data_IF_017067744170
#
_entry.id   IF_017067744170
#
_cell.length_a   1.000
_cell.length_b   1.000
_cell.length_c   1.000
_cell.angle_alpha   90.00
_cell.angle_beta   90.00
_cell.angle_gamma   90.00
#
_symmetry.space_group_name_H-M   'P 1'
#
loop_
_entity.id
_entity.type
_entity.pdbx_description
1 polymer ?
#
# COMPACT_ATOMS: atom_id res chain seq x y z
N UNK A 1 15.61 -53.65 -15.96
CA UNK A 1 17.08 -54.18 -16.06
C UNK A 1 17.10 -54.88 -14.36
N UNK A 2 17.20 -55.50 -13.78
CA UNK A 2 17.86 -56.13 -12.50
C UNK A 2 18.96 -55.76 -12.48
N UNK A 3 19.36 -54.71 -11.43
CA UNK A 3 20.35 -54.23 -11.42
C UNK A 3 21.41 -55.49 -10.26
N UNK A 4 21.91 -56.32 -10.70
CA UNK A 4 22.44 -57.77 -9.84
C UNK A 4 23.78 -57.01 -9.09
N UNK A 5 23.35 -56.43 -7.84
CA UNK A 5 24.50 -56.26 -6.47
C UNK A 5 25.82 -57.30 -6.29
N UNK A 6 26.91 -56.69 -6.41
CA UNK A 6 28.21 -57.56 -6.67
C UNK A 6 28.20 -58.16 -5.09
N UNK A 7 28.61 -59.53 -5.04
CA UNK A 7 28.31 -60.64 -3.73
C UNK A 7 29.31 -59.68 -2.51
N UNK A 8 30.10 -59.49 -2.70
CA UNK A 8 31.03 -58.72 -1.59
C UNK A 8 30.31 -57.34 -1.44
N UNK A 9 29.55 -56.53 -2.14
CA UNK A 9 28.77 -55.39 -1.15
C UNK A 9 27.52 -55.86 -0.49
N UNK A 10 26.71 -57.15 -0.77
CA UNK A 10 25.73 -57.77 0.20
C UNK A 10 26.27 -58.37 1.38
N UNK A 11 27.60 -59.19 1.22
CA UNK A 11 28.49 -59.36 2.48
C UNK A 11 28.31 -58.16 3.34
N UNK A 12 28.83 -56.63 3.33
CA UNK A 12 28.34 -55.44 3.80
C UNK A 12 27.47 -55.00 4.58
N UNK A 13 26.67 -55.37 3.49
CA UNK A 13 24.95 -54.71 3.81
C UNK A 13 24.00 -55.51 5.74
N UNK A 14 23.98 -54.88 6.10
CA UNK A 14 23.35 -55.82 7.47
C UNK A 14 22.38 -56.21 6.75
N UNK A 15 21.67 -57.68 7.56
CA UNK A 15 20.92 -58.43 6.55
C UNK A 15 20.05 -58.28 7.42
N UNK A 16 19.71 -57.67 8.96
CA UNK A 16 18.61 -57.53 9.81
C UNK A 16 17.78 -56.68 8.82
N UNK A 17 16.61 -56.15 9.48
CA UNK A 17 16.00 -55.34 8.89
C UNK A 17 15.88 -53.63 9.24
N UNK A 18 16.05 -53.53 10.53
CA UNK A 18 16.65 -52.64 11.05
C UNK A 18 18.13 -52.03 10.56
N UNK A 19 19.15 -52.82 10.29
CA UNK A 19 20.23 -52.16 9.74
C UNK A 19 20.06 -52.24 8.08
N UNK A 20 18.75 -52.68 7.62
CA UNK A 20 18.72 -51.90 5.96
C UNK A 20 17.92 -50.40 5.99
N UNK A 21 17.03 -50.27 7.08
CA UNK A 21 16.20 -48.93 7.15
C UNK A 21 17.58 -47.56 8.02
N UNK A 22 18.45 -47.98 8.32
CA UNK A 22 19.60 -47.33 9.12
C UNK A 22 20.14 -47.10 8.20
N UNK A 23 20.67 -48.04 6.97
CA UNK A 23 21.49 -47.88 5.99
C UNK A 23 21.42 -46.61 4.62
N UNK A 24 19.72 -46.89 4.84
CA UNK A 24 19.32 -46.25 4.00
C UNK A 24 19.29 -44.55 4.89
N UNK A 25 19.62 -44.15 5.70
CA UNK A 25 19.39 -42.46 6.75
C UNK A 25 20.15 -41.56 5.76
N UNK A 26 21.24 -41.98 5.92
CA UNK A 26 22.09 -40.68 5.27
C UNK A 26 21.05 -40.41 4.02
N UNK A 27 20.85 -41.05 3.01
CA UNK A 27 20.43 -40.67 1.40
C UNK A 27 18.89 -40.55 2.01
N UNK A 28 18.00 -41.03 2.79
CA UNK A 28 16.85 -39.78 3.16
C UNK A 28 17.16 -38.48 3.75
N UNK A 29 18.07 -38.77 4.60
CA UNK A 29 18.46 -36.89 5.50
C UNK A 29 18.75 -36.37 3.61
N UNK A 30 19.21 -36.46 3.09
CA UNK A 30 20.53 -35.74 2.29
C UNK A 30 18.85 -36.00 1.48
N UNK A 31 17.86 -36.25 1.07
CA UNK A 31 16.37 -35.77 0.26
C UNK A 31 15.98 -34.49 0.98
N UNK A 32 15.62 -35.32 2.45
CA UNK A 32 15.07 -33.70 3.20
C UNK A 32 15.80 -32.53 3.35
N UNK A 33 17.09 -32.64 3.54
CA UNK A 33 18.17 -31.33 3.59
C UNK A 33 18.27 -30.83 2.37
N UNK A 34 18.26 -31.54 0.91
CA UNK A 34 17.69 -30.62 -0.17
C UNK A 34 16.47 -29.88 -0.31
N UNK A 35 15.27 -30.93 0.26
CA UNK A 35 13.37 -30.45 0.17
C UNK A 35 13.73 -28.94 1.02
N UNK A 36 14.06 -29.28 2.32
CA UNK A 36 14.08 -27.92 2.96
C UNK A 36 15.08 -26.49 2.32
N UNK A 37 16.33 -27.22 1.98
CA UNK A 37 16.95 -25.69 1.14
C UNK A 37 15.96 -25.24 0.16
N UNK A 38 15.45 -26.34 -0.68
CA UNK A 38 14.37 -25.57 -1.66
C UNK A 38 13.19 -24.70 -0.69
N UNK A 39 12.64 -24.88 -0.10
CA UNK A 39 11.82 -24.41 0.74
C UNK A 39 12.56 -23.10 1.19
N UNK A 40 13.85 -23.22 1.96
CA UNK A 40 14.11 -22.19 2.63
C UNK A 40 14.00 -20.89 1.29
N UNK A 41 14.76 -21.35 -0.14
CA UNK A 41 15.18 -20.49 -1.35
C UNK A 41 14.20 -19.78 -1.59
N UNK A 42 12.84 -20.46 -1.70
CA UNK A 42 11.42 -19.23 -1.97
C UNK A 42 11.00 -18.94 -1.25
N UNK A 43 11.04 -19.17 0.30
CA UNK A 43 10.23 -18.42 1.15
C UNK A 43 11.15 -16.82 1.47
N UNK A 44 12.88 -17.60 0.69
CA UNK A 44 13.88 -16.14 0.64
C UNK A 44 13.03 -15.01 -0.50
N UNK A 45 12.77 -15.91 -1.45
CA UNK A 45 12.02 -15.35 -2.72
C UNK A 45 11.19 -14.48 -2.23
N UNK A 46 10.24 -14.91 -2.22
CA UNK A 46 8.34 -13.89 -1.41
C UNK A 46 9.00 -13.08 -0.78
N UNK A 47 10.14 -13.26 -0.01
CA UNK A 47 10.77 -12.08 0.99
C UNK A 47 11.00 -10.97 0.26
N UNK A 48 11.81 -11.21 -0.91
CA UNK A 48 12.29 -10.44 -1.55
C UNK A 48 11.39 -9.43 -2.68
N UNK A 49 10.54 -10.18 -2.81
CA UNK A 49 9.36 -9.83 -3.88
C UNK A 49 8.65 -9.19 -2.91
N UNK A 50 8.18 -9.30 -2.15
CA UNK A 50 7.34 -8.31 -0.98
C UNK A 50 8.13 -7.43 -0.63
N UNK A 51 9.03 -7.79 -0.21
CA UNK A 51 10.20 -5.69 0.07
C UNK A 51 10.15 -5.15 -1.40
N UNK A 52 10.33 -5.37 -2.42
CA UNK A 52 10.18 -4.84 -3.32
C UNK A 52 8.80 -4.53 -3.82
N UNK A 53 8.06 -4.61 -3.39
CA UNK A 53 6.80 -4.38 -3.64
C UNK A 53 6.59 -3.13 -2.92
N UNK A 54 6.72 -3.71 -1.80
CA UNK A 54 6.83 -2.45 -0.33
C UNK A 54 7.46 -1.31 -0.85
N UNK A 55 8.97 -1.56 -1.52
CA UNK A 55 9.51 -0.05 -1.98
C UNK A 55 8.85 0.66 -2.96
N UNK A 56 8.16 -0.05 -4.22
CA UNK A 56 6.82 0.62 -4.89
C UNK A 56 5.83 1.02 -4.24
N UNK A 57 5.17 1.11 -3.88
CA UNK A 57 4.28 1.09 -2.72
C UNK A 57 4.66 2.80 -2.12
N UNK A 58 5.84 2.23 -1.33
CA UNK A 58 6.12 3.34 -0.66
C UNK A 58 6.65 4.61 -1.31
N UNK A 59 7.54 4.14 -2.84
CA UNK A 59 7.42 4.84 -3.70
C UNK A 59 6.01 6.12 -4.25
N UNK A 60 4.72 5.66 -4.48
CA UNK A 60 3.27 5.45 -4.71
C UNK A 60 3.17 6.67 -3.44
N UNK A 61 3.21 6.01 -2.23
CA UNK A 61 2.62 6.78 -1.20
C UNK A 61 3.74 8.20 -1.00
N UNK A 62 4.81 8.66 -1.26
CA UNK A 62 5.30 9.26 -1.28
C UNK A 62 5.19 10.50 -1.97
N UNK A 63 5.27 10.24 -3.73
CA UNK A 63 4.42 10.97 -4.67
C UNK A 63 2.88 11.17 -4.20
N UNK A 64 2.13 10.27 -3.43
CA UNK A 64 0.54 11.21 -2.61
C UNK A 64 0.75 12.25 -1.75
N UNK A 65 1.87 11.32 -0.91
CA UNK A 65 1.75 12.86 -0.17
C UNK A 65 2.51 14.17 -0.32
N UNK A 66 3.35 14.34 -1.61
CA UNK A 66 4.09 15.19 -1.83
C UNK A 66 2.72 15.94 -2.56
N UNK A 67 1.77 15.56 -3.21
CA UNK A 67 0.54 16.09 -4.08
C UNK A 67 -0.31 16.85 -2.94
N UNK A 68 -0.28 15.91 -1.65
CA UNK A 68 -1.31 16.20 -0.88
C UNK A 68 -0.18 17.70 -0.26
N UNK A 69 1.18 17.76 0.36
CA UNK A 69 1.62 18.80 0.66
C UNK A 69 1.78 20.07 -0.29
N UNK A 70 1.91 19.73 -1.24
CA UNK A 70 1.66 20.75 -2.53
C UNK A 70 0.74 21.25 -2.88
N UNK A 71 -0.78 20.56 -2.62
CA UNK A 71 -1.91 21.13 -2.44
C UNK A 71 -2.13 22.16 -1.56
N UNK A 72 -2.13 21.74 -0.16
CA UNK A 72 -2.16 22.28 0.91
C UNK A 72 -1.27 23.30 1.11
N UNK A 73 -0.14 23.58 0.28
CA UNK A 73 0.94 24.66 0.19
C UNK A 73 0.22 25.63 -0.24
N UNK A 74 -0.16 25.46 -1.31
CA UNK A 74 -1.08 26.30 -2.48
C UNK A 74 -2.53 26.64 -1.94
N UNK A 75 -3.30 26.28 -1.39
CA UNK A 75 -4.52 26.20 -0.64
C UNK A 75 -4.58 27.59 0.58
N UNK A 76 -3.03 26.98 1.05
CA UNK A 76 -2.74 28.34 2.31
C UNK A 76 -2.46 29.53 1.50
N UNK A 77 -1.26 29.41 0.57
CA UNK A 77 -1.06 30.63 -0.24
C UNK A 77 -2.18 31.57 -0.51
N UNK A 78 -3.53 30.74 -0.65
CA UNK A 78 -5.20 31.67 -1.36
C UNK A 78 -4.97 31.92 -0.60
N UNK A 79 -5.27 31.64 0.72
CA UNK A 79 -6.06 32.05 1.99
C UNK A 79 -5.14 33.32 2.58
N UNK A 80 -3.60 33.24 2.34
CA UNK A 80 -3.17 34.65 3.15
C UNK A 80 -2.80 35.63 1.69
N UNK A 81 -2.99 35.22 0.73
CA UNK A 81 -3.46 36.23 -0.26
C UNK A 81 -4.64 36.79 -0.59
N UNK A 82 -6.11 36.04 -0.23
CA UNK A 82 -7.43 36.80 0.24
C UNK A 82 -7.48 37.35 0.94
N UNK A 83 -6.50 37.15 2.84
CA UNK A 83 -7.15 37.71 3.98
C UNK A 83 -5.86 39.45 3.68
N UNK A 84 -4.73 38.68 2.82
CA UNK A 84 -3.93 40.43 2.37
C UNK A 84 -5.12 41.38 1.80
N UNK A 85 -5.36 40.83 0.76
CA UNK A 85 -6.62 41.52 0.16
C UNK A 85 -7.95 42.39 0.94
N UNK A 86 -8.50 41.44 1.62
CA UNK A 86 -8.99 41.57 2.41
C UNK A 86 -8.94 43.24 3.87
N UNK A 87 -7.45 42.89 3.99
CA UNK A 87 -6.79 43.56 4.75
C UNK A 87 -6.85 45.07 4.38
N UNK A 88 -6.07 45.38 2.92
CA UNK A 88 -5.41 46.23 2.57
C UNK A 88 -6.59 46.89 1.64
N UNK A 89 -7.98 46.30 1.21
CA UNK A 89 -8.76 46.55 0.12
C UNK A 89 -10.10 46.69 0.99
N UNK A 90 -11.42 47.65 0.53
CA UNK A 90 -12.90 47.09 0.57
C UNK A 90 -13.06 46.20 -0.53
N UNK A 91 -13.43 44.55 0.36
CA UNK A 91 -14.07 43.79 -0.73
C UNK A 91 -15.85 43.39 -0.54
N UNK A 92 -16.15 43.64 -1.59
CA UNK A 92 -17.70 42.98 -1.46
C UNK A 92 -17.88 41.73 -1.94
N UNK A 93 -18.83 41.12 -1.31
CA UNK A 93 -19.35 40.20 -1.71
C UNK A 93 -20.07 39.95 -2.90
N UNK A 94 -19.10 38.88 -3.98
CA UNK A 94 -19.51 39.05 -5.37
C UNK A 94 -21.39 38.94 -5.39
N UNK A 95 -21.79 40.09 -6.52
CA UNK A 95 -23.60 39.93 -6.39
C UNK A 95 -23.36 39.27 -8.08
N UNK A 96 -25.05 38.51 -8.02
CA UNK A 96 -25.02 37.94 -9.25
C UNK A 96 -25.67 38.90 -9.98
N UNK A 97 -26.28 39.54 -9.53
CA UNK A 97 -26.76 40.86 -10.68
C UNK A 97 -25.39 41.72 -11.55
N UNK A 98 -24.72 42.54 -10.44
CA UNK A 98 -23.64 42.98 -11.54
C UNK A 98 -23.04 42.53 -12.25
N UNK A 99 -22.67 40.81 -11.39
CA UNK A 99 -21.92 40.36 -12.15
C UNK A 99 -22.07 40.29 -13.72
N UNK A 100 -23.80 39.12 -13.89
CA UNK A 100 -24.39 38.95 -14.63
C UNK A 100 -25.32 40.54 -15.80
N UNK A 101 -24.90 41.25 -15.23
CA UNK A 101 -24.93 42.34 -16.46
C UNK A 101 -24.16 42.69 -16.82
N UNK A 102 -23.09 42.43 -16.20
CA UNK A 102 -21.79 42.80 -17.00
C UNK A 102 -21.21 42.15 -18.07
N UNK A 103 -21.22 40.71 -17.56
CA UNK A 103 -20.76 39.81 -18.50
C UNK A 103 -22.29 39.77 -19.89
N UNK A 104 -23.18 40.72 -20.00
CA UNK A 104 -24.59 40.09 -20.92
C UNK A 104 -23.85 40.42 -22.55
N UNK A 105 -24.29 39.29 -23.33
CA UNK A 105 -24.47 39.05 -24.52
C UNK A 105 -22.87 38.90 -24.97
N UNK A 106 -21.89 38.56 -23.24
CA UNK A 106 -20.60 38.24 -23.82
C UNK A 106 -20.39 35.97 -23.82
N UNK A 107 -19.65 35.50 -24.30
CA UNK A 107 -19.55 33.89 -24.40
C UNK A 107 -19.76 33.43 -22.90
N UNK A 108 -18.98 34.47 -21.86
CA UNK A 108 -18.57 34.26 -20.48
C UNK A 108 -20.29 34.22 -19.71
N UNK A 109 -21.27 35.57 -20.13
CA UNK A 109 -22.46 34.88 -19.96
C UNK A 109 -23.39 34.25 -20.52
N UNK A 110 -23.22 33.56 -21.34
CA UNK A 110 -23.79 32.90 -22.37
C UNK A 110 -23.29 31.21 -21.42
N UNK A 111 -22.08 31.57 -21.08
CA UNK A 111 -21.68 29.97 -20.31
C UNK A 111 -21.74 29.86 -18.63
N UNK A 112 -22.71 31.26 -18.24
CA UNK A 112 -23.20 30.91 -16.88
C UNK A 112 -24.50 30.35 -16.87
N UNK A 113 -25.02 30.80 -18.27
CA UNK A 113 -26.39 30.26 -17.91
C UNK A 113 -26.80 28.66 -18.12
N UNK A 114 -24.96 27.93 -18.46
CA UNK A 114 -25.40 26.41 -18.36
C UNK A 114 -25.10 26.06 -16.84
N UNK A 115 -25.31 24.66 -16.74
CA UNK A 115 -25.49 24.29 -15.34
C UNK A 115 -23.94 24.29 -14.51
N UNK A 116 -23.10 24.05 -15.28
CA UNK A 116 -21.62 24.37 -14.76
C UNK A 116 -21.44 26.22 -14.32
N UNK A 117 -21.91 26.90 -15.52
CA UNK A 117 -22.43 28.19 -14.95
C UNK A 117 -22.70 28.51 -13.53
N UNK A 118 -24.24 27.96 -13.46
CA UNK A 118 -25.29 28.12 -12.31
C UNK A 118 -24.19 27.54 -11.02
N UNK A 119 -23.29 26.44 -11.19
CA UNK A 119 -22.62 25.80 -10.43
C UNK A 119 -21.50 26.64 -10.02
N UNK A 120 -20.69 27.45 -10.79
CA UNK A 120 -19.72 28.50 -11.00
C UNK A 120 -20.23 29.62 -9.95
N UNK A 121 -21.37 29.98 -10.61
CA UNK A 121 -22.03 31.47 -9.34
C UNK A 121 -21.88 31.06 -7.85
N UNK A 122 -22.31 29.57 -7.77
CA UNK A 122 -22.99 29.47 -6.41
C UNK A 122 -21.89 29.09 -5.51
N UNK A 123 -20.51 28.68 -6.30
CA UNK A 123 -19.05 28.67 -5.59
C UNK A 123 -18.82 29.70 -5.11
N UNK A 124 -18.51 30.43 -6.36
CA UNK A 124 -18.29 31.91 -6.41
C UNK A 124 -18.91 33.54 -5.09
N UNK A 125 -20.15 32.79 -4.98
CA UNK A 125 -20.88 33.78 -4.20
C UNK A 125 -20.99 33.05 -2.54
N UNK A 126 -21.28 31.79 -2.63
CA UNK A 126 -21.53 31.28 -1.36
C UNK A 126 -20.81 30.24 -0.93
N UNK A 127 -19.14 29.99 -1.59
CA UNK A 127 -18.26 29.38 -0.85
C UNK A 127 -18.08 28.31 -1.22
N UNK A 128 -19.10 27.46 -1.35
CA UNK A 128 -19.42 25.89 -1.68
C UNK A 128 -18.45 25.39 -2.79
N UNK A 129 -18.38 23.91 -2.66
CA UNK A 129 -17.62 23.21 -3.86
C UNK A 129 -18.92 22.30 -4.15
N UNK A 130 -19.31 22.29 -5.36
CA UNK A 130 -20.06 21.42 -6.11
C UNK A 130 -19.73 20.09 -5.53
N UNK A 131 -21.05 19.53 -5.35
CA UNK A 131 -21.31 17.88 -4.45
C UNK A 131 -20.75 17.13 -5.15
N UNK A 132 -20.54 16.25 -4.73
CA UNK A 132 -19.83 14.90 -5.97
C UNK A 132 -21.04 14.43 -5.29
N UNK A 133 -21.82 13.87 -6.23
CA UNK A 133 -22.95 12.94 -6.42
C UNK A 133 -22.77 10.98 -6.03
N UNK A 134 -21.64 10.70 -5.91
CA UNK A 134 -20.67 9.54 -5.24
C UNK A 134 -20.70 9.66 -4.18
N UNK A 135 -21.85 9.19 -3.56
CA UNK A 135 -21.96 8.26 -2.08
C UNK A 135 -20.20 7.65 -1.68
N UNK A 136 -19.37 8.09 -0.82
CA UNK A 136 -18.11 6.87 -0.60
C UNK A 136 -18.91 5.36 -0.29
N UNK A 137 -18.25 4.56 -1.16
CA UNK A 137 -18.27 3.86 -0.41
C UNK A 137 -17.83 3.94 1.15
N UNK A 138 -18.48 2.73 2.02
CA UNK A 138 -17.92 2.59 3.06
C UNK A 138 -16.76 2.15 3.05
N UNK A 139 -16.02 2.24 4.11
CA UNK A 139 -14.54 1.59 4.19
C UNK A 139 -15.16 0.36 5.20
N UNK A 140 -14.13 -0.42 4.81
CA UNK A 140 -14.19 -2.08 5.40
C UNK A 140 -13.55 -1.82 6.86
N UNK A 141 -14.62 -2.10 7.82
CA UNK A 141 -14.01 -2.19 9.65
C UNK A 141 -12.90 -2.02 10.06
N UNK A 142 -12.20 -3.03 9.11
CA UNK A 142 -10.81 -3.18 10.01
C UNK A 142 -9.84 -2.36 9.29
N UNK A 143 -9.99 -1.92 7.82
CA UNK A 143 -9.07 -0.69 6.96
C UNK A 143 -9.41 0.68 7.63
N UNK A 144 -10.53 0.69 8.49
CA UNK A 144 -10.96 1.95 8.79
C UNK A 144 -10.04 1.48 10.31
N UNK A 145 -10.09 0.82 11.14
CA UNK A 145 -9.37 0.68 12.09
C UNK A 145 -7.84 0.75 12.07
N UNK A 146 -7.01 0.23 11.14
CA UNK A 146 -5.80 -0.26 10.54
C UNK A 146 -5.34 1.69 10.62
N UNK A 147 -6.10 2.14 9.83
CA UNK A 147 -6.23 3.78 9.48
C UNK A 147 -5.83 4.49 10.67
N UNK A 148 -7.19 4.33 11.39
CA UNK A 148 -6.91 4.87 12.95
C UNK A 148 -6.11 5.00 13.54
N UNK A 149 -5.44 3.49 13.66
CA UNK A 149 -4.26 3.54 14.47
C UNK A 149 -2.74 3.99 13.70
N UNK A 150 -2.59 3.99 12.58
CA UNK A 150 -1.09 5.20 11.75
C UNK A 150 -2.35 6.04 12.19
N UNK A 151 -2.89 6.58 11.86
CA UNK A 151 -2.62 8.11 12.20
C UNK A 151 -2.94 8.50 13.62
N UNK A 152 -3.56 8.02 14.13
CA UNK A 152 -2.87 8.10 16.12
C UNK A 152 -1.72 7.70 16.38
N UNK A 153 -0.79 7.31 15.07
CA UNK A 153 1.28 6.88 16.05
C UNK A 153 0.68 5.67 16.75
N UNK A 154 0.05 4.71 16.98
CA UNK A 154 0.47 3.57 17.68
C UNK A 154 1.43 2.59 17.56
N UNK A 155 1.58 2.39 18.91
CA UNK A 155 2.66 1.63 18.38
C UNK A 155 2.85 -0.11 17.15
N UNK A 156 3.95 -0.25 16.70
CA UNK A 156 3.75 -0.59 15.36
C UNK A 156 3.59 -2.43 16.13
N UNK A 157 3.31 -3.09 17.11
CA UNK A 157 2.78 -3.70 17.47
C UNK A 157 1.27 -3.92 17.61
N UNK A 158 0.99 -3.07 18.33
CA UNK A 158 -0.73 -3.00 18.00
C UNK A 158 -1.22 -2.75 16.55
N UNK A 159 -0.51 -1.76 16.16
CA UNK A 159 -0.67 -1.55 14.05
C UNK A 159 -0.41 -3.42 13.46
N UNK A 160 0.66 -3.92 13.98
CA UNK A 160 0.58 -5.01 12.97
C UNK A 160 -0.42 -6.31 13.57
N UNK A 161 -1.29 -6.18 14.85
CA UNK A 161 -2.35 -6.90 15.11
C UNK A 161 -3.64 -6.62 14.49
N UNK A 162 -3.84 -5.08 14.32
CA UNK A 162 -4.83 -4.60 13.08
C UNK A 162 -4.35 -5.16 11.77
N UNK A 163 -3.66 -4.99 11.46
CA UNK A 163 -2.56 -5.37 9.89
C UNK A 163 -2.83 -6.94 9.47
N UNK A 164 -3.07 -7.53 10.59
CA UNK A 164 -3.23 -9.38 10.28
C UNK A 164 -4.49 -9.64 10.07
N UNK A 165 -5.54 -8.58 10.42
CA UNK A 165 -6.67 -8.54 10.28
C UNK A 165 -7.33 -7.92 8.79
N UNK A 166 -6.67 -7.20 8.18
CA UNK A 166 -7.09 -6.59 7.24
C UNK A 166 -6.91 -7.67 5.74
N UNK A 167 -8.18 -7.86 5.18
CA UNK A 167 -7.74 -8.18 4.01
C UNK A 167 -7.11 -7.55 2.77
N UNK A 168 -6.30 -7.93 1.90
CA UNK A 168 -6.28 -7.89 0.78
C UNK A 168 -6.80 -6.90 -0.15
N UNK A 169 -7.85 -8.16 -0.72
CA UNK A 169 -9.30 -7.40 -1.93
C UNK A 169 -9.89 -6.07 -1.14
N UNK A 170 -9.58 -6.04 0.36
CA UNK A 170 -10.38 -5.40 1.11
C UNK A 170 -9.87 -4.04 1.24
N UNK A 171 -8.44 -3.90 1.25
CA UNK A 171 -7.26 -3.02 1.37
C UNK A 171 -7.04 -2.19 -0.02
N UNK A 172 -7.20 -3.28 -1.41
CA UNK A 172 -6.58 -2.72 -2.49
C UNK A 172 -8.37 -2.00 -3.01
N UNK A 173 -9.42 -2.41 -2.57
CA UNK A 173 -10.68 -2.14 -2.89
C UNK A 173 -10.80 -0.55 -2.01
N UNK A 174 -10.35 -0.48 -1.29
CA UNK A 174 -10.13 1.17 -0.22
C UNK A 174 -9.59 1.84 -1.36
N UNK A 175 -8.02 1.35 -1.98
CA UNK A 175 -7.46 2.61 -2.81
C UNK A 175 -7.92 3.02 -3.92
N UNK A 176 -8.49 1.70 -4.85
CA UNK A 176 -9.75 2.08 -6.05
C UNK A 176 -10.52 3.05 -5.95
N UNK A 177 -11.41 2.66 -4.27
CA UNK A 177 -12.82 3.55 -4.25
C UNK A 177 -12.12 5.08 -3.73
N UNK A 178 -11.04 5.26 -3.25
CA UNK A 178 -10.30 7.07 -3.21
C UNK A 178 -9.66 6.97 -4.50
N UNK A 179 -8.94 6.49 -4.92
CA UNK A 179 -8.96 7.35 -6.54
C UNK A 179 -10.19 7.31 -7.48
N UNK A 180 -10.69 6.78 -7.07
CA UNK A 180 -12.24 6.99 -7.90
C UNK A 180 -13.02 8.41 -7.50
N UNK A 181 -12.79 8.82 -5.94
CA UNK A 181 -13.29 10.05 -5.67
C UNK A 181 -12.67 11.23 -6.32
N UNK A 182 -11.36 11.19 -5.86
CA UNK A 182 -10.26 12.13 -6.52
C UNK A 182 -10.82 12.62 -7.75
N UNK A 183 -11.40 11.21 -9.00
CA UNK A 183 -12.24 11.46 -10.30
C UNK A 183 -12.99 11.84 -10.74
N UNK A 184 -13.89 11.57 -9.56
CA UNK A 184 -15.16 12.31 -9.57
C UNK A 184 -15.28 13.61 -9.06
N UNK A 185 -14.51 14.14 -8.36
CA UNK A 185 -14.51 15.72 -8.08
C UNK A 185 -13.86 16.06 -9.28
N UNK A 186 -12.65 15.92 -9.79
CA UNK A 186 -12.00 16.85 -10.92
C UNK A 186 -13.09 16.66 -12.24
N UNK A 187 -14.05 15.71 -12.13
CA UNK A 187 -15.01 15.41 -13.98
C UNK A 187 -16.18 16.76 -13.29
N UNK A 188 -16.35 16.64 -11.90
CA UNK A 188 -17.69 18.39 -11.37
C UNK A 188 -17.25 19.45 -11.45
N UNK A 189 -15.26 19.62 -11.14
CA UNK A 189 -14.64 21.16 -10.85
C UNK A 189 -14.25 21.46 -12.36
N UNK A 190 -14.05 20.40 -12.64
CA UNK A 190 -13.44 21.15 -14.06
C UNK A 190 -14.50 22.16 -15.23
N UNK A 191 -15.43 21.43 -16.03
CA UNK A 191 -16.16 22.72 -16.29
C UNK A 191 -16.53 23.85 -15.27
N UNK A 192 -16.37 23.94 -13.98
CA UNK A 192 -16.78 25.14 -13.26
C UNK A 192 -15.55 26.27 -13.46
N UNK A 193 -14.49 25.23 -12.79
CA UNK A 193 -13.00 26.33 -13.25
C UNK A 193 -12.68 26.98 -14.96
N UNK A 194 -13.47 26.00 -16.29
CA UNK A 194 -13.44 26.83 -17.32
C UNK A 194 -14.79 27.63 -17.42
N UNK A 195 -15.45 27.81 -16.50
CA UNK A 195 -16.67 28.85 -16.83
C UNK A 195 -16.05 29.93 -15.84
N UNK A 196 -15.14 29.83 -14.71
CA UNK A 196 -14.84 31.00 -13.80
C UNK A 196 -13.31 31.76 -15.00
N UNK A 197 -12.65 31.13 -15.59
CA UNK A 197 -11.54 31.24 -16.63
C UNK A 197 -12.09 31.87 -17.59
N UNK A 198 -13.19 31.62 -18.09
CA UNK A 198 -14.35 32.78 -18.66
C UNK A 198 -14.21 33.94 -18.68
N UNK A 199 -15.29 33.90 -17.16
CA UNK A 199 -15.23 35.03 -16.80
C UNK A 199 -14.07 36.37 -16.47
N UNK A 200 -13.16 35.41 -15.95
CA UNK A 200 -11.77 36.36 -15.66
C UNK A 200 -11.25 37.12 -17.17
N UNK A 201 -11.31 35.90 -18.19
CA UNK A 201 -11.00 36.80 -18.89
C UNK A 201 -11.99 37.88 -19.93
N UNK A 202 -13.17 37.99 -19.69
CA UNK A 202 -13.74 39.08 -19.76
C UNK A 202 -13.93 40.17 -18.89
N UNK A 203 -14.06 39.92 -17.60
CA UNK A 203 -13.38 40.91 -16.52
C UNK A 203 -12.29 41.78 -17.15
N UNK A 204 -11.20 40.88 -17.76
CA UNK A 204 -9.79 41.80 -18.14
C UNK A 204 -9.49 42.68 -18.79
N UNK A 205 -11.16 43.11 -19.15
CA UNK A 205 -11.35 44.06 -20.36
C UNK A 205 -11.18 45.17 -20.19
N UNK A 206 -10.59 46.93 -20.69
CA UNK A 206 -10.34 47.95 -19.64
C UNK A 206 -11.77 48.74 -19.42
N UNK A 207 -12.92 48.43 -19.59
CA UNK A 207 -14.26 48.39 -19.58
C UNK A 207 -14.88 47.98 -18.15
N UNK A 208 -14.35 47.16 -17.40
CA UNK A 208 -14.77 46.72 -16.53
C UNK A 208 -14.96 47.42 -15.32
N UNK A 209 -15.31 47.78 -14.50
CA UNK A 209 -14.94 48.78 -13.25
C UNK A 209 -13.98 47.74 -12.21
N UNK A 210 -13.51 48.55 -11.43
CA UNK A 210 -12.20 48.11 -10.74
C UNK A 210 -12.51 47.13 -9.56
N UNK A 211 -13.55 47.73 -9.02
CA UNK A 211 -14.63 47.23 -7.78
C UNK A 211 -14.73 45.55 -7.98
N UNK A 212 -15.73 45.54 -9.13
CA UNK A 212 -15.97 44.49 -9.93
C UNK A 212 -15.06 43.23 -10.04
N UNK A 213 -13.89 44.09 -10.55
CA UNK A 213 -12.76 42.89 -10.78
C UNK A 213 -11.91 42.38 -9.29
N UNK A 214 -12.15 43.30 -8.95
CA UNK A 214 -10.88 42.93 -7.12
C UNK A 214 -12.09 41.98 -6.87
N UNK A 215 -13.55 42.06 -6.56
CA UNK A 215 -14.29 41.17 -5.45
C UNK A 215 -14.70 39.98 -6.36
N UNK A 216 -14.21 39.86 -7.34
CA UNK A 216 -14.40 38.53 -8.75
C UNK A 216 -12.76 37.87 -7.94
N UNK A 217 -11.95 38.63 -8.22
CA UNK A 217 -10.24 38.12 -7.57
C UNK A 217 -10.49 37.35 -6.50
N UNK A 218 -11.21 38.10 -5.19
CA UNK A 218 -11.13 37.85 -4.32
C UNK A 218 -11.71 36.04 -3.72
N UNK A 219 -13.06 36.33 -4.73
CA UNK A 219 -14.08 34.91 -4.76
C UNK A 219 -13.39 33.68 -5.21
N UNK A 220 -12.60 34.25 -6.41
CA UNK A 220 -11.82 33.12 -7.18
C UNK A 220 -10.85 32.78 -6.24
N UNK A 221 -10.07 33.47 -5.36
CA UNK A 221 -8.80 33.20 -5.18
C UNK A 221 -9.79 31.97 -3.72
N UNK A 222 -10.91 32.59 -2.82
CA UNK A 222 -11.90 31.51 -2.59
C UNK A 222 -12.06 30.30 -2.64
N UNK A 223 -12.54 30.27 -3.89
CA UNK A 223 -12.70 29.07 -4.42
C UNK A 223 -11.39 28.43 -4.79
N UNK A 224 -10.58 28.42 -4.97
CA UNK A 224 -8.84 28.18 -5.79
C UNK A 224 -8.76 27.34 -4.04
N UNK A 225 -8.48 27.82 -2.93
CA UNK A 225 -8.14 27.69 -1.41
C UNK A 225 -9.38 26.29 -1.27
N UNK A 226 -10.72 26.31 -1.36
CA UNK A 226 -11.68 25.67 -1.19
C UNK A 226 -11.14 24.11 -2.01
N UNK A 227 -11.23 24.43 -3.57
CA UNK A 227 -10.66 23.00 -3.91
C UNK A 227 -9.26 22.59 -3.57
N UNK A 228 -8.26 23.16 -3.62
CA UNK A 228 -6.63 23.22 -3.17
C UNK A 228 -6.80 22.00 -1.72
N UNK A 229 -7.57 22.19 -1.03
CA UNK A 229 -8.08 22.01 0.50
C UNK A 229 -8.76 20.47 0.11
N UNK A 230 -10.09 20.27 -0.30
CA UNK A 230 -10.62 19.44 -1.04
C UNK A 230 -9.46 18.74 -1.80
N UNK A 231 -9.22 18.54 -2.60
CA UNK A 231 -7.99 17.75 -3.29
C UNK A 231 -7.02 17.17 -2.60
N UNK A 232 -6.73 18.04 -1.26
CA UNK A 232 -5.48 17.44 -0.77
C UNK A 232 -6.02 16.53 0.36
N UNK A 233 -7.45 16.29 0.92
CA UNK A 233 -7.61 15.51 1.69
C UNK A 233 -7.99 13.93 0.89
N UNK A 234 -8.10 14.24 -0.33
CA UNK A 234 -8.33 13.09 -1.36
C UNK A 234 -6.78 12.29 -1.47
N UNK A 235 -5.78 12.86 -1.91
CA UNK A 235 -4.66 12.95 -2.14
C UNK A 235 -4.59 12.08 -0.44
N UNK A 236 -4.18 12.69 1.01
CA UNK A 236 -4.07 12.44 1.89
C UNK A 236 -3.95 10.80 2.21
N UNK A 237 -6.23 10.73 1.93
CA UNK A 237 -6.79 9.25 2.17
C UNK A 237 -5.72 8.59 1.43
N UNK A 238 -5.39 8.91 -0.04
CA UNK A 238 -5.12 7.81 -1.41
C UNK A 238 -3.29 7.15 -0.40
N UNK A 239 -2.63 8.54 0.02
CA UNK A 239 -1.09 8.39 0.87
C UNK A 239 -1.53 7.18 1.96
N UNK A 240 -1.94 7.33 2.80
CA UNK A 240 -2.53 6.80 4.18
C UNK A 240 -2.78 5.13 3.76
N UNK A 241 -3.76 5.29 2.61
CA UNK A 241 -3.85 3.50 2.39
C UNK A 241 -2.85 3.00 1.47
N UNK A 242 -1.83 3.53 1.28
CA UNK A 242 -0.59 3.14 0.58
C UNK A 242 0.63 2.71 1.39
N UNK A 243 0.39 3.67 2.78
CA UNK A 243 1.40 3.25 3.99
C UNK A 243 0.89 2.11 4.59
N UNK A 244 -0.81 1.74 4.56
CA UNK A 244 -0.92 0.60 5.04
C UNK A 244 -0.45 -0.38 4.18
N UNK A 245 -0.55 -0.68 3.11
CA UNK A 245 -0.10 -1.37 2.22
C UNK A 245 1.34 -1.75 1.91
N UNK A 246 2.42 -0.66 2.37
CA UNK A 246 3.36 -0.96 2.51
C UNK A 246 4.00 -1.54 3.95
N UNK A 247 3.27 -0.97 5.11
CA UNK A 247 3.41 -1.71 6.45
C UNK A 247 2.75 -2.86 6.16
N UNK A 248 1.92 -3.78 5.67
CA UNK A 248 1.40 -5.26 5.31
C UNK A 248 2.40 -6.15 4.48
N UNK A 249 3.16 -5.23 3.24
CA UNK A 249 3.83 -6.18 2.78
C UNK A 249 5.12 -6.50 3.48
N UNK A 250 5.15 -5.45 3.88
CA UNK A 250 6.97 -5.23 4.85
C UNK A 250 6.49 -6.32 6.09
N UNK A 251 5.38 -6.56 6.86
CA UNK A 251 5.40 -7.92 7.86
C UNK A 251 5.11 -9.43 6.97
N UNK A 252 4.80 -9.40 5.66
CA UNK A 252 4.33 -10.42 4.93
C UNK A 252 5.98 -10.97 4.46
N UNK A 253 6.64 -9.74 3.96
CA UNK A 253 7.95 -10.04 3.79
C UNK A 253 9.26 -10.38 5.25
N UNK A 254 8.75 -10.11 6.41
CA UNK A 254 9.43 -10.12 7.90
C UNK A 254 8.54 -12.10 7.92
N UNK A 255 7.60 -12.22 7.50
CA UNK A 255 7.27 -13.60 8.06
C UNK A 255 7.78 -14.83 7.24
N UNK A 256 7.79 -14.36 5.88
CA UNK A 256 8.70 -14.95 4.74
C UNK A 256 10.30 -15.11 5.06
N UNK A 257 10.84 -13.95 5.61
CA UNK A 257 12.51 -14.09 5.62
C UNK A 257 12.34 -14.96 7.13
N UNK A 258 12.04 -15.10 8.31
CA UNK A 258 11.57 -15.80 9.47
C UNK A 258 11.48 -17.30 9.04
N UNK A 259 10.46 -17.97 7.97
CA UNK A 259 10.36 -18.82 8.08
C UNK A 259 11.36 -19.46 7.20
N UNK A 260 11.86 -18.99 6.18
CA UNK A 260 12.98 -19.35 5.20
C UNK A 260 14.28 -19.60 6.20
N UNK A 261 14.44 -18.17 7.28
CA UNK A 261 15.53 -18.80 8.08
C UNK A 261 15.36 -20.24 8.72
N UNK A 262 14.40 -20.28 9.42
CA UNK A 262 14.00 -21.29 10.10
C UNK A 262 13.94 -22.53 9.56
N UNK A 263 13.68 -23.08 8.14
CA UNK A 263 13.94 -23.99 7.07
C UNK A 263 15.34 -24.24 7.13
N UNK A 264 16.27 -23.11 6.78
CA UNK A 264 17.68 -23.00 6.76
C UNK A 264 18.57 -23.89 7.97
N UNK A 265 17.61 -23.34 8.93
CA UNK A 265 18.06 -23.85 10.34
C UNK A 265 17.86 -26.14 10.19
N UNK A 266 16.52 -25.84 9.53
CA UNK A 266 16.20 -27.60 9.40
C UNK A 266 17.19 -28.07 8.51
N UNK A 267 17.57 -27.45 7.20
CA UNK A 267 18.42 -28.72 6.54
C UNK A 267 19.90 -28.37 7.08
N UNK A 268 20.11 -27.65 7.86
CA UNK A 268 21.59 -27.46 8.72
C UNK A 268 21.38 -28.90 9.61
N UNK A 269 20.38 -28.29 10.47
CA UNK A 269 20.18 -29.88 11.37
C UNK A 269 19.89 -31.46 10.77
N UNK A 270 19.69 -31.56 9.25
CA UNK A 270 19.47 -32.51 8.19
C UNK A 270 21.29 -33.17 7.89
N UNK A 271 21.60 -31.94 7.23
CA UNK A 271 22.90 -31.89 6.99
C UNK A 271 24.00 -32.71 8.11
N UNK A 272 24.12 -32.03 9.68
CA UNK A 272 24.60 -32.63 10.39
C UNK A 272 24.21 -34.13 10.45
N UNK A 273 23.00 -34.31 10.84
CA UNK A 273 22.02 -35.47 11.00
C UNK A 273 22.87 -37.16 10.13
N UNK A 274 23.50 -36.48 8.44
CA UNK A 274 24.12 -37.34 7.55
C UNK A 274 25.36 -37.67 7.50
N UNK A 275 26.02 -36.05 8.15
CA UNK A 275 27.48 -36.45 8.68
C UNK A 275 27.70 -37.34 9.98
N UNK A 276 26.96 -37.45 11.13
CA UNK A 276 27.28 -38.29 11.87
C UNK A 276 26.68 -39.69 11.75
N UNK A 277 25.97 -39.93 10.47
CA UNK A 277 25.64 -41.13 10.06
C UNK A 277 26.23 -42.27 9.59
N UNK A 278 27.29 -40.95 8.96
CA UNK A 278 27.86 -41.38 7.93
C UNK A 278 29.49 -41.92 8.82
N UNK A 279 29.90 -41.07 9.65
CA UNK A 279 30.46 -41.29 10.99
C UNK A 279 30.58 -42.72 11.29
N UNK A 280 29.16 -43.18 11.95
CA UNK A 280 28.61 -43.78 12.74
C UNK A 280 29.37 -45.32 11.92
N UNK A 281 28.74 -45.07 10.06
CA UNK A 281 28.94 -46.45 9.27
C UNK A 281 30.30 -46.92 9.07
N UNK A 282 30.92 -45.62 8.96
CA UNK A 282 32.68 -45.77 9.14
C UNK A 282 32.90 -46.12 10.23
N UNK A 283 32.72 -46.18 11.69
CA UNK A 283 33.43 -46.22 13.16
C UNK A 283 33.22 -47.63 13.23
N UNK A 284 32.38 -48.69 12.95
CA UNK A 284 31.79 -49.50 13.06
C UNK A 284 30.91 -49.73 14.40
N UNK A 285 30.58 -48.73 15.01
CA UNK A 285 29.95 -48.30 16.45
C UNK A 285 28.40 -48.30 16.14
N UNK A 286 27.64 -49.54 15.72
CA UNK A 286 26.77 -49.24 15.37
C UNK A 286 25.50 -48.74 15.69
N UNK A 287 25.25 -49.33 17.25
CA UNK A 287 24.22 -49.04 18.14
C UNK A 287 23.71 -47.63 18.93
N UNK A 288 25.03 -46.51 19.40
CA UNK A 288 24.23 -45.29 19.92
C UNK A 288 24.29 -44.41 18.97
N UNK A 289 25.05 -44.38 18.23
CA UNK A 289 25.37 -43.27 17.05
C UNK A 289 24.13 -43.03 15.71
N UNK A 290 23.87 -44.65 15.79
CA UNK A 290 22.71 -44.82 14.53
C UNK A 290 21.02 -44.22 15.33
N UNK A 291 20.96 -44.28 16.86
CA UNK A 291 19.64 -44.14 16.88
C UNK A 291 19.87 -42.42 17.20
N UNK A 292 20.96 -41.64 17.53
CA UNK A 292 20.63 -40.36 17.42
C UNK A 292 20.85 -39.89 16.18
N UNK A 293 21.96 -40.19 15.00
CA UNK A 293 21.03 -40.06 13.70
C UNK A 293 19.51 -39.82 13.40
N UNK A 294 18.95 -41.16 13.49
CA UNK A 294 17.57 -41.29 13.54
C UNK A 294 16.71 -40.51 14.03
N UNK A 295 17.27 -39.75 15.56
CA UNK A 295 16.15 -39.22 16.22
C UNK A 295 16.29 -37.71 15.57
N UNK A 296 17.98 -37.25 15.07
CA UNK A 296 18.35 -35.86 14.04
C UNK A 296 17.11 -36.11 13.19
N UNK A 297 17.17 -37.23 12.74
CA UNK A 297 16.01 -37.19 11.31
C UNK A 297 14.88 -36.91 11.47
N UNK A 298 14.62 -37.80 12.59
CA UNK A 298 12.69 -37.42 12.64
C UNK A 298 12.45 -36.05 13.74
N UNK A 299 13.23 -35.58 14.37
CA UNK A 299 13.48 -34.35 14.73
C UNK A 299 13.43 -33.39 14.01
N UNK A 300 14.31 -33.36 12.52
CA UNK A 300 14.19 -32.12 11.83
C UNK A 300 12.74 -32.15 10.65
N UNK A 301 12.10 -33.40 10.29
CA UNK A 301 11.02 -33.58 10.04
C UNK A 301 9.75 -32.48 10.74
N UNK A 302 10.12 -33.27 12.23
CA UNK A 302 8.77 -32.54 12.89
C UNK A 302 9.33 -31.24 12.87
N UNK A 303 10.25 -30.47 13.25
CA UNK A 303 10.77 -29.34 13.28
C UNK A 303 10.25 -28.56 11.88
N UNK A 304 10.17 -29.14 10.63
CA UNK A 304 9.63 -28.53 9.60
C UNK A 304 8.52 -28.34 9.32
N UNK A 305 7.36 -29.60 9.43
CA UNK A 305 6.17 -29.61 9.73
C UNK A 305 5.84 -28.63 10.79
N UNK A 306 6.24 -28.52 11.64
CA UNK A 306 6.11 -26.93 12.96
C UNK A 306 6.00 -26.11 11.71
N UNK A 307 7.84 -25.43 11.44
CA UNK A 307 7.55 -24.27 10.53
C UNK A 307 6.87 -23.84 9.49
N UNK A 308 6.29 -24.72 9.05
CA UNK A 308 5.42 -25.00 7.80
C UNK A 308 3.67 -24.70 8.36
N UNK A 309 3.49 -24.83 9.31
CA UNK A 309 2.20 -24.83 9.74
C UNK A 309 1.72 -23.91 10.99
N UNK A 310 2.69 -23.51 11.61
CA UNK A 310 2.68 -22.56 12.69
C UNK A 310 3.52 -20.90 12.63
N UNK A 311 4.75 -21.03 11.48
CA UNK A 311 5.21 -19.72 11.42
C UNK A 311 4.88 -18.89 10.40
#
# INVERSE_FOLDING_TARGET
MKIELPEGLKADLPQSPFGKILSATPVVMTVVATALAGLASSEMTSAQYDRSLAAQLQSKAGDQWNFFQGKKLRGALQHNTLDAIFSTSEVHPLERTTLGSTLANTPAGTALESPAGQQALAVLIEGELPRVSTTPAPVVPTVHAALGALEATRPDAELTALLALVDDNALESAVRNAQTQVLALDAVIKPVAQVIDAIEKQLGHPGTAVTLRRDFTAARLGYNALRYDAESRLNQAIASLYELQVRKENLSADRHHRRSQKFFYGMLAAQMGVIISTLAMAARNRNLLWSLAAGAGAAAISFAVYVYLYV
#
